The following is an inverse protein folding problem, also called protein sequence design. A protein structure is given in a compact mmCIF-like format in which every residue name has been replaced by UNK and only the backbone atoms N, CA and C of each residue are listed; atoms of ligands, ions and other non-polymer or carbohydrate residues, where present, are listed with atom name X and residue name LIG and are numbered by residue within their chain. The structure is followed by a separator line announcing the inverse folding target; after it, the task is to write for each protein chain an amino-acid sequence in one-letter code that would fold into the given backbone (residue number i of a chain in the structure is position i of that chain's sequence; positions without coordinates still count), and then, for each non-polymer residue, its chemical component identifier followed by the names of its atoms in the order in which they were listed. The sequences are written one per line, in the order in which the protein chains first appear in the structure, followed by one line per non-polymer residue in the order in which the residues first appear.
data_IF_053227298417
#
_entry.id   IF_053227298417
#
_cell.length_a   1.000
_cell.length_b   1.000
_cell.length_c   1.000
_cell.angle_alpha   90.00
_cell.angle_beta   90.00
_cell.angle_gamma   90.00
#
_symmetry.space_group_name_H-M   'P 1'
#
loop_
_entity.id
_entity.type
_entity.pdbx_description
1 polymer ?
#
# COMPACT_ATOMS: atom_id res chain seq x y z
N UNK A 1 -19.18 13.73 19.82
CA UNK A 1 -19.71 12.71 20.75
C UNK A 1 -21.33 12.22 20.33
N UNK A 2 -21.38 11.02 20.36
CA UNK A 2 -22.56 10.47 20.26
C UNK A 2 -23.14 9.58 21.22
N UNK A 3 -24.65 9.54 21.51
CA UNK A 3 -25.27 8.66 22.11
C UNK A 3 -25.75 7.80 21.27
N UNK A 4 -25.68 6.61 21.06
CA UNK A 4 -25.96 5.22 20.51
C UNK A 4 -25.89 3.82 21.76
N UNK A 5 -27.21 2.98 20.92
CA UNK A 5 -27.71 2.07 21.91
C UNK A 5 -26.63 0.63 20.42
N UNK A 6 -25.88 -0.11 21.47
CA UNK A 6 -25.22 -1.21 21.14
C UNK A 6 -25.64 -2.34 21.48
N UNK A 7 -24.84 -2.95 20.78
CA UNK A 7 -25.00 -4.48 21.09
C UNK A 7 -23.90 -5.17 21.24
N UNK A 8 -22.83 -5.15 22.26
CA UNK A 8 -21.88 -5.76 22.12
C UNK A 8 -21.74 -7.95 22.67
N UNK A 9 -20.55 -8.29 22.18
CA UNK A 9 -20.48 -9.57 22.03
C UNK A 9 -19.01 -9.75 21.94
N UNK A 10 -18.82 -10.36 23.28
CA UNK A 10 -16.97 -10.81 23.36
C UNK A 10 -16.52 -11.51 21.42
N UNK A 11 -15.00 -11.21 21.69
CA UNK A 11 -14.71 -11.85 20.27
C UNK A 11 -15.07 -12.88 20.06
N UNK A 12 -15.71 -13.91 19.37
CA UNK A 12 -15.78 -15.01 18.69
C UNK A 12 -15.53 -15.44 17.41
N UNK A 13 -14.58 -16.37 17.10
CA UNK A 13 -14.62 -16.62 15.63
C UNK A 13 -15.11 -18.55 15.76
N UNK A 14 -14.88 -19.17 14.24
CA UNK A 14 -14.93 -20.29 13.93
C UNK A 14 -13.50 -20.39 13.51
N UNK A 15 -13.44 -21.33 14.42
CA UNK A 15 -12.39 -22.24 14.56
C UNK A 15 -12.38 -23.27 13.34
N UNK A 16 -11.83 -23.18 11.99
CA UNK A 16 -12.13 -24.17 11.04
C UNK A 16 -10.30 -24.21 11.07
N UNK A 17 -9.87 -25.31 10.87
CA UNK A 17 -8.83 -26.46 10.68
C UNK A 17 -7.98 -25.37 9.23
N UNK A 18 -7.28 -24.76 9.79
CA UNK A 18 -6.41 -23.34 8.31
C UNK A 18 -7.52 -22.63 8.23
N UNK A 19 -8.32 -22.12 8.93
CA UNK A 19 -9.17 -21.01 8.49
C UNK A 19 -8.78 -19.70 9.32
N UNK A 20 -9.03 -18.55 8.82
CA UNK A 20 -8.52 -17.44 9.52
C UNK A 20 -8.96 -17.04 11.01
N UNK A 21 -8.22 -17.37 12.35
CA UNK A 21 -8.21 -16.95 13.44
C UNK A 21 -8.53 -15.67 13.34
N UNK A 22 -10.06 -15.47 13.69
CA UNK A 22 -10.50 -13.94 14.41
C UNK A 22 -10.33 -13.69 15.59
N UNK A 23 -10.25 -14.56 16.38
CA UNK A 23 -10.02 -14.10 17.89
C UNK A 23 -8.56 -13.36 17.76
N UNK A 24 -7.99 -14.49 17.54
CA UNK A 24 -6.52 -14.06 17.53
C UNK A 24 -6.12 -12.79 17.04
N UNK A 25 -6.58 -12.38 15.72
CA UNK A 25 -6.58 -11.13 14.55
C UNK A 25 -6.97 -10.24 15.82
N UNK A 26 -8.47 -10.02 16.79
CA UNK A 26 -8.70 -9.03 17.28
C UNK A 26 -8.22 -8.81 18.28
N UNK A 27 -7.18 -9.86 19.21
CA UNK A 27 -6.47 -9.78 20.67
C UNK A 27 -5.29 -9.04 19.56
N UNK A 28 -4.92 -9.56 18.93
CA UNK A 28 -3.84 -8.74 17.93
C UNK A 28 -3.79 -6.99 17.69
N UNK A 29 -5.11 -6.95 17.86
CA UNK A 29 -5.46 -5.39 17.70
C UNK A 29 -6.07 -4.73 18.36
N UNK A 30 -5.63 -5.08 20.07
CA UNK A 30 -6.43 -4.84 21.57
C UNK A 30 -8.06 -4.60 21.09
N UNK A 31 -8.80 -5.32 20.72
CA UNK A 31 -10.21 -5.36 19.94
C UNK A 31 -10.57 -6.09 21.35
N UNK A 32 -11.40 -5.87 22.08
CA UNK A 32 -11.82 -6.29 23.51
C UNK A 32 -13.40 -7.17 23.13
N UNK A 33 -14.07 -6.43 22.40
CA UNK A 33 -15.32 -6.29 21.81
C UNK A 33 -16.08 -6.61 20.28
N UNK A 34 -16.52 -7.14 19.87
CA UNK A 34 -17.29 -6.83 18.76
C UNK A 34 -18.55 -5.85 19.04
N UNK A 35 -19.45 -5.64 17.60
CA UNK A 35 -21.18 -5.11 18.16
C UNK A 35 -21.34 -4.49 17.00
N UNK A 36 -22.84 -3.77 17.11
CA UNK A 36 -23.68 -3.28 15.89
C UNK A 36 -24.38 -2.03 16.71
N UNK A 37 -24.17 -0.74 15.89
CA UNK A 37 -25.18 0.00 16.90
C UNK A 37 -26.92 -0.47 16.27
N UNK A 38 -27.34 -0.90 17.01
CA UNK A 38 -29.07 -0.79 17.29
C UNK A 38 -29.88 0.28 16.90
N UNK A 39 -30.72 -0.35 15.50
CA UNK A 39 -31.53 0.67 14.73
C UNK A 39 -32.86 0.26 15.34
N UNK A 40 -33.45 -1.04 15.73
CA UNK A 40 -34.84 -1.04 15.67
C UNK A 40 -35.87 -0.09 16.27
N UNK A 41 -37.02 -0.14 16.01
CA UNK A 41 -38.62 0.37 16.30
C UNK A 41 -38.14 0.88 17.61
N UNK A 42 -38.05 0.15 18.75
CA UNK A 42 -37.84 0.46 20.08
C UNK A 42 -36.15 0.73 20.90
N UNK A 43 -35.68 1.14 19.64
CA UNK A 43 -34.58 1.61 20.18
C UNK A 43 -34.09 2.87 19.67
N UNK A 44 -33.44 3.96 21.15
CA UNK A 44 -33.02 5.44 20.70
C UNK A 44 -32.36 5.59 18.98
N UNK A 45 -32.39 6.68 18.44
CA UNK A 45 -31.85 6.59 17.32
C UNK A 45 -30.49 7.67 18.15
N UNK A 46 -29.45 7.27 17.16
CA UNK A 46 -28.13 7.97 17.36
C UNK A 46 -28.88 9.41 17.54
N UNK A 47 -28.24 9.99 18.67
CA UNK A 47 -28.34 11.39 18.86
C UNK A 47 -26.50 12.52 19.00
N UNK A 48 -26.47 13.28 18.25
CA UNK A 48 -25.00 13.70 18.51
C UNK A 48 -25.10 14.59 19.74
N UNK A 49 -24.55 14.33 20.89
CA UNK A 49 -24.63 14.81 22.01
C UNK A 49 -23.65 16.37 22.02
N UNK A 50 -22.67 16.12 21.41
CA UNK A 50 -21.59 17.28 21.56
C UNK A 50 -20.31 16.88 20.77
N UNK A 51 -19.91 18.61 20.46
CA UNK A 51 -18.68 18.38 19.61
C UNK A 51 -17.31 17.85 19.98
N UNK A 52 -16.62 17.34 19.56
CA UNK A 52 -15.40 16.96 21.06
C UNK A 52 -13.67 17.48 19.81
N UNK A 53 -12.97 17.95 20.31
CA UNK A 53 -11.44 18.27 19.65
C UNK A 53 -10.35 16.88 20.10
N UNK A 54 -11.19 15.49 20.77
CA UNK A 54 -9.84 14.45 21.44
C UNK A 54 -9.29 13.90 20.19
N UNK A 55 -10.24 13.77 18.52
CA UNK A 55 -9.67 13.17 17.91
C UNK A 55 -9.73 13.97 16.31
N UNK A 56 -8.52 15.01 16.35
CA UNK A 56 -8.58 15.70 15.69
C UNK A 56 -8.41 14.70 13.88
N UNK A 57 -7.09 13.85 13.85
CA UNK A 57 -7.04 13.54 13.09
C UNK A 57 -8.16 12.77 11.97
N UNK A 58 -8.76 12.24 13.25
CA UNK A 58 -9.89 11.34 12.41
C UNK A 58 -10.86 12.07 12.15
N UNK A 59 -11.28 13.03 12.75
CA UNK A 59 -12.19 14.30 12.20
C UNK A 59 -11.72 14.78 11.08
N UNK A 60 -10.19 14.83 10.45
CA UNK A 60 -9.81 15.74 9.25
C UNK A 60 -10.33 14.65 8.17
N UNK A 61 -9.79 13.52 8.65
CA UNK A 61 -9.83 12.17 7.50
C UNK A 61 -11.08 12.04 7.31
N UNK A 62 -12.51 11.88 8.42
CA UNK A 62 -13.78 12.05 7.98
C UNK A 62 -14.26 13.17 6.75
N UNK A 63 -13.49 14.15 7.21
CA UNK A 63 -14.13 15.41 6.40
C UNK A 63 -13.72 15.34 5.24
N UNK A 64 -12.41 15.08 4.95
CA UNK A 64 -11.60 14.60 3.46
C UNK A 64 -11.94 13.78 3.13
N UNK A 65 -12.99 12.46 3.68
CA UNK A 65 -13.44 11.43 2.76
C UNK A 65 -14.65 11.77 2.84
N UNK A 66 -15.77 12.38 3.64
CA UNK A 66 -17.03 13.08 3.32
C UNK A 66 -17.00 14.11 2.03
N UNK A 67 -15.57 14.62 1.94
CA UNK A 67 -15.89 15.74 0.71
C UNK A 67 -15.42 15.20 -0.80
N UNK A 68 -14.64 13.87 -0.51
CA UNK A 68 -14.43 12.63 -1.59
C UNK A 68 -16.01 12.36 -2.00
N UNK A 69 -16.25 12.07 -0.81
CA UNK A 69 -17.13 11.15 -1.80
C UNK A 69 -19.09 12.22 -2.16
N UNK A 70 -19.25 13.20 -1.38
CA UNK A 70 -19.81 14.79 -1.98
C UNK A 70 -19.56 14.60 -3.00
N UNK A 71 -18.16 14.81 -3.67
CA UNK A 71 -17.89 15.06 -4.96
C UNK A 71 -18.10 14.46 -5.68
N UNK A 72 -17.74 13.60 -5.82
CA UNK A 72 -17.66 12.08 -7.07
C UNK A 72 -19.02 11.60 -7.11
N UNK A 73 -19.72 11.41 -6.04
CA UNK A 73 -20.75 10.49 -5.75
C UNK A 73 -22.02 11.33 -6.42
N UNK A 74 -22.31 12.38 -5.84
CA UNK A 74 -23.53 13.97 -5.38
C UNK A 74 -23.44 14.60 -6.71
N UNK A 75 -22.00 14.54 -7.41
CA UNK A 75 -21.54 15.75 -8.33
C UNK A 75 -22.59 17.34 -8.25
N UNK A 76 -21.79 17.66 -9.12
CA UNK A 76 -22.69 19.41 -9.36
C UNK A 76 -23.35 19.23 -9.94
N UNK A 77 -23.93 18.61 -10.68
CA UNK A 77 -24.72 18.71 -11.62
C UNK A 77 -25.82 18.84 -11.04
N UNK A 78 -26.76 19.82 -10.44
CA UNK A 78 -28.14 20.43 -9.99
C UNK A 78 -28.96 19.40 -10.63
N UNK A 79 -28.94 18.60 -11.42
CA UNK A 79 -29.96 17.63 -11.51
C UNK A 79 -30.52 16.42 -10.63
N UNK A 80 -31.71 17.05 -9.95
CA UNK A 80 -31.67 15.94 -8.85
C UNK A 80 -32.64 14.54 -9.22
N UNK A 81 -31.88 13.78 -10.44
CA UNK A 81 -31.82 12.45 -9.97
C UNK A 81 -30.27 11.84 -9.65
N UNK A 82 -30.81 11.53 -8.33
CA UNK A 82 -30.37 10.55 -7.56
C UNK A 82 -29.67 9.27 -6.93
N UNK A 83 -29.96 8.84 -8.85
CA UNK A 83 -29.25 7.23 -8.77
C UNK A 83 -27.98 7.77 -8.85
N UNK A 84 -27.06 7.56 -7.84
CA UNK A 84 -25.79 7.68 -7.74
C UNK A 84 -25.13 6.42 -8.86
N UNK A 85 -24.39 6.99 -9.81
CA UNK A 85 -23.95 5.91 -10.76
C UNK A 85 -23.20 5.09 -9.89
N UNK A 86 -22.95 3.89 -10.21
CA UNK A 86 -22.56 2.83 -9.66
C UNK A 86 -20.69 3.25 -10.09
N UNK A 87 -20.94 3.30 -11.26
CA UNK A 87 -19.51 3.50 -11.47
C UNK A 87 -18.86 4.79 -10.88
N UNK A 88 -19.36 5.65 -10.06
CA UNK A 88 -18.74 6.57 -9.80
C UNK A 88 -18.71 6.67 -8.30
N UNK A 89 -19.88 5.98 -7.50
CA UNK A 89 -19.45 5.34 -6.33
C UNK A 89 -18.15 4.33 -5.93
N UNK A 90 -18.11 3.43 -7.03
CA UNK A 90 -16.92 2.54 -7.24
C UNK A 90 -15.16 3.38 -7.19
N UNK A 91 -15.44 4.34 -8.17
CA UNK A 91 -14.12 5.28 -8.39
C UNK A 91 -13.95 6.67 -6.83
N UNK A 92 -14.83 6.24 -6.80
CA UNK A 92 -14.54 7.69 -5.84
C UNK A 92 -14.54 6.59 -3.90
N UNK A 93 -15.30 5.11 -4.30
CA UNK A 93 -14.23 4.46 -2.71
C UNK A 93 -12.86 4.35 -3.42
N UNK A 94 -12.35 4.29 -4.26
CA UNK A 94 -10.88 3.92 -4.75
C UNK A 94 -10.22 4.85 -3.92
N UNK A 95 -10.54 6.12 -4.42
CA UNK A 95 -9.90 7.72 -4.30
C UNK A 95 -9.98 7.97 -2.55
N UNK A 96 -11.14 7.84 -1.92
CA UNK A 96 -10.75 8.03 -0.42
C UNK A 96 -10.18 6.73 0.23
N UNK A 97 -10.19 5.54 0.04
CA UNK A 97 -9.27 4.52 0.76
C UNK A 97 -7.58 5.01 -0.27
N UNK A 98 -7.26 5.91 -1.33
CA UNK A 98 -5.89 5.77 -1.65
C UNK A 98 -5.21 7.51 -0.61
N UNK A 99 -6.41 7.73 -0.45
CA UNK A 99 -6.25 9.49 0.50
C UNK A 99 -6.39 9.03 1.72
N UNK A 100 -7.20 8.22 2.17
CA UNK A 100 -7.45 8.37 3.97
C UNK A 100 -7.13 7.15 4.37
N UNK A 101 -6.94 6.08 3.63
CA UNK A 101 -6.79 4.94 4.29
C UNK A 101 -8.11 4.14 4.52
N UNK A 102 -9.40 4.24 4.11
CA UNK A 102 -10.63 4.28 4.33
C UNK A 102 -11.26 3.60 3.34
N UNK A 103 -10.75 1.91 3.67
CA UNK A 103 -10.65 0.50 2.66
C UNK A 103 -12.75 0.55 2.55
N UNK A 104 -13.17 0.80 4.08
CA UNK A 104 -14.25 0.35 3.51
C UNK A 104 -15.61 0.82 2.79
N UNK A 105 -14.82 1.88 1.92
CA UNK A 105 -15.67 2.50 0.93
C UNK A 105 -15.43 1.95 -0.33
N UNK A 106 -14.65 0.57 -0.79
CA UNK A 106 -14.52 0.06 -1.42
C UNK A 106 -14.98 -1.15 -1.61
N UNK A 107 -16.01 -1.20 -2.62
CA UNK A 107 -17.50 -3.01 -2.56
C UNK A 107 -16.39 -3.81 -2.39
N UNK A 108 -17.41 -4.83 -2.34
CA UNK A 108 -16.87 -6.50 -2.25
C UNK A 108 -16.53 -6.56 -3.37
N UNK A 109 -17.34 -6.82 -4.65
CA UNK A 109 -17.15 -7.00 -5.96
C UNK A 109 -16.01 -6.54 -6.38
N UNK A 110 -15.41 -5.32 -6.14
CA UNK A 110 -14.51 -4.59 -6.44
C UNK A 110 -12.78 -4.84 -5.86
N UNK A 111 -13.30 -5.36 -4.67
CA UNK A 111 -12.33 -6.10 -3.79
C UNK A 111 -11.96 -7.74 -4.52
N UNK A 112 -13.10 -8.46 -5.05
CA UNK A 112 -13.25 -9.98 -5.65
C UNK A 112 -12.07 -9.57 -7.37
N UNK A 113 -12.45 -8.96 -7.83
CA UNK A 113 -11.53 -8.06 -9.02
C UNK A 113 -10.13 -7.96 -8.65
N UNK A 114 -9.70 -6.93 -7.80
CA UNK A 114 -8.59 -6.73 -7.05
C UNK A 114 -7.75 -7.94 -6.85
N UNK A 115 -8.18 -8.76 -5.96
CA UNK A 115 -7.53 -10.17 -5.81
C UNK A 115 -7.22 -10.83 -6.86
N UNK A 116 -8.27 -11.27 -7.49
CA UNK A 116 -8.54 -12.02 -9.34
C UNK A 116 -7.32 -11.74 -9.36
N UNK A 117 -7.44 -9.98 -10.21
CA UNK A 117 -6.22 -9.62 -10.76
C UNK A 117 -4.66 -9.63 -9.82
N UNK A 118 -4.70 -9.81 -8.52
CA UNK A 118 -3.44 -9.48 -8.11
C UNK A 118 -2.82 -7.72 -7.35
N UNK A 119 -3.62 -7.17 -7.42
CA UNK A 119 -3.61 -6.09 -7.68
C UNK A 119 -3.88 -4.80 -6.08
N UNK A 120 -5.11 -5.86 -5.56
CA UNK A 120 -5.58 -5.82 -3.68
C UNK A 120 -4.51 -4.93 -3.26
N UNK A 121 -3.42 -5.11 -3.41
CA UNK A 121 -2.52 -4.31 -2.53
C UNK A 121 -2.12 -2.87 -2.88
N UNK A 122 -2.48 -2.52 -3.93
CA UNK A 122 -2.28 -1.04 -4.44
C UNK A 122 -3.67 -0.13 -4.32
N UNK A 123 -4.49 -0.79 -3.93
CA UNK A 123 -5.98 -0.12 -3.82
C UNK A 123 -6.18 0.01 -2.06
N UNK A 124 -5.22 -0.51 -1.53
CA UNK A 124 -4.77 0.28 0.06
C UNK A 124 -3.56 0.95 0.09
N UNK A 125 -3.26 1.85 0.97
CA UNK A 125 -2.21 3.02 1.34
C UNK A 125 -0.79 1.76 1.35
N UNK A 126 -0.40 1.27 0.35
CA UNK A 126 0.91 0.66 0.27
C UNK A 126 2.18 1.15 0.89
N UNK A 127 3.01 0.52 0.98
CA UNK A 127 4.58 0.94 1.18
C UNK A 127 5.09 2.10 0.37
N UNK A 128 5.13 1.46 -0.76
CA UNK A 128 5.19 2.17 -2.31
C UNK A 128 4.29 3.67 -2.29
N UNK A 129 3.09 3.68 -1.66
CA UNK A 129 2.83 5.39 -1.97
C UNK A 129 3.43 5.80 -0.43
N UNK A 130 3.63 6.06 0.56
CA UNK A 130 4.76 6.18 1.41
C UNK A 130 5.59 6.67 0.87
N UNK A 131 6.49 5.80 0.15
CA UNK A 131 7.63 6.42 -0.20
C UNK A 131 8.16 7.24 -1.19
N UNK A 132 7.23 7.02 -1.89
CA UNK A 132 6.27 8.07 -3.32
C UNK A 132 6.25 9.60 -2.46
N UNK A 133 5.61 9.84 -1.50
CA UNK A 133 5.10 10.60 -1.12
C UNK A 133 6.52 11.71 -0.26
N UNK A 134 6.95 10.49 0.58
CA UNK A 134 8.32 10.71 1.38
C UNK A 134 9.21 11.80 -0.01
N UNK A 135 9.27 10.82 -0.89
CA UNK A 135 10.68 11.60 -1.99
C UNK A 135 10.14 13.01 -2.77
N UNK A 136 8.66 12.89 -2.95
CA UNK A 136 8.03 14.08 -3.57
C UNK A 136 7.79 15.18 -2.41
N UNK A 137 7.83 15.30 -0.92
CA UNK A 137 7.75 16.08 -0.05
C UNK A 137 9.51 16.39 0.31
N UNK A 138 10.20 15.26 0.12
CA UNK A 138 11.74 15.76 0.03
C UNK A 138 12.30 16.88 -0.96
N UNK A 139 12.16 16.06 -1.99
CA UNK A 139 12.07 17.24 -3.56
C UNK A 139 11.85 18.59 -3.16
N UNK A 140 10.55 19.06 -2.80
CA UNK A 140 10.08 19.75 -2.46
C UNK A 140 10.34 21.08 -1.85
N UNK A 141 10.72 20.06 -0.61
CA UNK A 141 11.79 20.76 0.62
C UNK A 141 13.00 20.93 0.23
N UNK A 142 13.66 20.29 -0.69
CA UNK A 142 15.48 20.67 -1.14
C UNK A 142 15.30 21.67 -1.99
N UNK A 143 14.41 21.76 -3.19
CA UNK A 143 14.00 22.83 -3.55
C UNK A 143 13.96 24.52 -2.99
N UNK A 144 12.72 24.44 -2.35
CA UNK A 144 12.52 25.88 -1.60
C UNK A 144 13.55 25.80 -0.76
N UNK A 145 14.26 24.93 -0.16
CA UNK A 145 15.48 25.27 1.11
C UNK A 145 16.95 26.00 0.56
N UNK A 146 16.72 25.47 -0.60
CA UNK A 146 18.10 26.03 -1.75
C UNK A 146 18.01 27.23 -1.97
N UNK A 147 16.69 27.59 -1.65
CA UNK A 147 16.24 29.49 -2.61
C UNK A 147 16.63 30.18 -1.53
N UNK A 148 16.73 30.37 -0.22
CA UNK A 148 17.79 30.86 1.33
C UNK A 148 18.69 30.06 1.76
N UNK A 149 19.51 31.51 1.29
CA UNK A 149 20.69 31.32 1.98
C UNK A 149 21.29 30.99 2.93
N UNK A 150 20.15 31.40 4.17
CA UNK A 150 20.34 31.70 5.50
C UNK A 150 19.94 29.83 5.72
N UNK A 151 18.97 29.30 5.12
CA UNK A 151 18.22 28.02 5.68
C UNK A 151 19.94 27.29 5.30
N UNK A 152 20.08 27.44 3.73
CA UNK A 152 21.11 26.60 3.57
C UNK A 152 22.58 26.09 4.07
N UNK A 153 22.66 27.44 5.26
CA UNK A 153 23.86 27.70 6.29
C UNK A 153 23.78 27.38 7.13
N UNK A 154 22.21 27.58 7.36
CA UNK A 154 22.12 26.41 9.29
C UNK A 154 21.96 24.97 8.97
N UNK A 155 21.51 24.49 7.88
CA UNK A 155 21.47 23.41 8.05
C UNK A 155 21.42 22.46 6.01
N UNK A 156 22.36 21.69 5.71
CA UNK A 156 22.52 21.37 4.72
C UNK A 156 21.33 20.82 3.94
N UNK A 157 20.93 21.57 2.35
CA UNK A 157 19.60 21.17 2.26
C UNK A 157 18.96 19.40 1.96
N UNK A 158 20.37 18.76 1.66
CA UNK A 158 20.13 17.22 1.45
C UNK A 158 19.60 16.49 3.26
N UNK A 159 20.40 17.12 3.91
CA UNK A 159 19.77 16.42 5.53
C UNK A 159 18.24 17.16 5.85
N UNK A 160 17.99 18.55 5.55
CA UNK A 160 16.80 19.05 5.70
C UNK A 160 15.54 18.21 4.86
N UNK A 161 15.80 18.01 3.99
CA UNK A 161 15.28 17.57 2.87
C UNK A 161 15.06 15.90 3.38
N UNK A 162 15.55 15.31 4.11
CA UNK A 162 15.77 13.76 4.25
C UNK A 162 14.58 13.76 5.32
N UNK A 163 15.15 14.69 6.17
CA UNK A 163 14.45 14.81 7.42
C UNK A 163 13.20 15.30 7.48
N UNK A 164 12.49 16.02 6.65
CA UNK A 164 11.11 16.61 5.82
C UNK A 164 10.84 15.59 5.70
N UNK A 165 11.48 15.06 4.48
CA UNK A 165 10.68 13.84 4.22
C UNK A 165 10.02 12.18 4.79
N UNK A 166 11.02 11.86 6.03
CA UNK A 166 10.87 11.05 6.69
C UNK A 166 8.94 11.60 7.70
N UNK A 167 9.53 13.27 7.81
CA UNK A 167 8.55 13.37 8.78
C UNK A 167 7.22 14.04 8.55
N UNK A 168 6.97 14.18 6.99
CA UNK A 168 5.96 14.46 6.08
C UNK A 168 5.67 12.76 6.05
N UNK A 169 6.51 11.94 5.43
CA UNK A 169 6.05 10.67 5.90
C UNK A 169 5.52 10.19 6.19
N UNK A 170 5.69 10.02 7.60
CA UNK A 170 5.16 10.02 8.98
C UNK A 170 3.74 10.55 9.67
N UNK A 171 3.94 11.90 9.13
CA UNK A 171 2.40 12.84 8.91
C UNK A 171 1.02 12.31 7.75
N UNK A 172 1.93 11.70 7.01
CA UNK A 172 0.81 11.11 6.19
C UNK A 172 0.10 9.50 6.20
N UNK A 173 1.43 8.73 7.01
CA UNK A 173 1.11 7.51 7.52
C UNK A 173 -0.01 7.68 8.85
N UNK A 174 0.16 8.64 9.68
CA UNK A 174 -0.91 8.97 10.91
C UNK A 174 -2.17 9.58 10.01
N UNK A 175 -2.08 10.23 9.19
CA UNK A 175 -3.53 10.63 8.53
C UNK A 175 -3.64 9.89 7.96
N UNK A 176 -3.30 8.54 7.25
CA UNK A 176 -3.47 7.58 6.80
C UNK A 176 -4.04 6.57 7.39
N UNK A 177 -4.46 6.26 8.65
CA UNK A 177 -4.96 5.97 9.81
C UNK A 177 -4.07 4.89 10.46
N UNK A 178 -2.11 4.75 10.30
CA UNK A 178 -1.63 4.67 10.96
C UNK A 178 -1.45 2.84 10.38
N UNK A 179 -2.06 2.32 9.41
CA UNK A 179 -1.63 0.84 8.93
C UNK A 179 0.00 0.43 8.96
N UNK A 180 -0.34 -0.95 9.35
CA UNK A 180 1.10 -1.91 9.86
C UNK A 180 1.34 -1.52 8.00
N UNK A 181 1.04 -1.29 7.36
CA UNK A 181 2.09 -0.90 6.01
C UNK A 181 2.95 0.17 5.80
N UNK A 182 1.99 1.05 6.49
CA UNK A 182 2.60 2.31 6.83
C UNK A 182 3.62 2.29 7.76
N UNK A 183 3.11 1.79 8.75
CA UNK A 183 4.25 1.64 10.43
C UNK A 183 5.56 1.16 9.61
N UNK A 184 5.84 -0.09 9.04
CA UNK A 184 6.91 -0.66 8.16
C UNK A 184 7.66 0.28 7.69
N UNK A 185 6.99 0.38 6.44
CA UNK A 185 7.45 1.37 5.82
C UNK A 185 8.41 3.19 5.99
N UNK A 186 7.32 3.91 7.27
CA UNK A 186 7.94 4.88 8.34
C UNK A 186 9.20 4.80 8.81
N UNK A 187 9.19 3.34 9.26
CA UNK A 187 10.47 2.49 10.40
C UNK A 187 11.70 2.40 9.50
N UNK A 188 11.48 1.80 8.17
CA UNK A 188 12.19 1.97 6.91
C UNK A 188 13.18 2.85 6.87
N UNK A 189 12.38 4.05 6.40
CA UNK A 189 12.60 4.82 6.07
C UNK A 189 13.31 5.92 7.14
N UNK A 190 12.44 5.81 8.04
CA UNK A 190 13.28 6.38 9.75
C UNK A 190 15.06 5.88 9.91
N UNK A 191 15.23 4.30 9.81
CA UNK A 191 16.59 3.59 10.19
C UNK A 191 17.17 4.33 8.80
N UNK A 192 17.00 4.08 7.37
CA UNK A 192 18.06 4.10 6.66
C UNK A 192 18.28 5.97 6.41
N UNK A 193 17.27 6.62 6.80
CA UNK A 193 17.77 8.45 7.38
C UNK A 193 18.39 8.88 8.15
N UNK A 194 18.55 8.13 9.23
CA UNK A 194 19.36 8.41 10.74
C UNK A 194 20.84 7.38 9.82
N UNK A 195 20.57 6.65 9.49
CA UNK A 195 22.24 5.39 8.98
C UNK A 195 22.49 6.90 7.67
N UNK A 196 22.26 7.80 7.27
CA UNK A 196 22.49 8.49 6.30
C UNK A 196 22.61 9.93 6.58
N UNK A 197 22.07 10.31 7.56
CA UNK A 197 22.55 11.53 8.53
C UNK A 197 24.09 11.19 9.64
N UNK A 198 24.34 9.92 9.58
CA UNK A 198 25.37 9.38 10.52
C UNK A 198 26.72 9.62 9.67
N UNK A 199 26.24 9.38 8.14
CA UNK A 199 27.73 9.68 7.23
C UNK A 199 28.45 7.94 6.99
N UNK A 200 27.16 7.30 7.72
CA UNK A 200 28.03 5.67 7.60
C UNK A 200 27.79 4.77 6.75
N UNK A 201 28.08 4.39 5.78
CA UNK A 201 27.35 3.52 4.69
C UNK A 201 27.65 1.94 4.96
N UNK A 202 26.63 1.63 4.98
CA UNK A 202 26.28 0.14 5.86
C UNK A 202 26.16 -0.29 4.42
N UNK A 203 26.20 -1.42 4.05
CA UNK A 203 25.88 -2.66 3.25
C UNK A 203 24.51 -3.01 3.27
N UNK A 204 23.72 -3.13 1.96
CA UNK A 204 21.95 -3.08 2.20
C UNK A 204 21.62 -4.20 2.96
N UNK A 205 22.47 -5.53 2.97
CA UNK A 205 21.75 -6.62 4.10
C UNK A 205 21.57 -6.26 5.18
N UNK A 206 22.77 -5.49 5.81
CA UNK A 206 22.68 -5.18 7.38
C UNK A 206 21.65 -3.86 7.62
N UNK A 207 21.39 -2.90 6.50
CA UNK A 207 20.53 -2.22 6.98
C UNK A 207 18.90 -2.85 6.80
N UNK A 208 18.95 -3.62 5.43
CA UNK A 208 17.63 -4.09 5.52
C UNK A 208 17.04 -5.47 6.92
N UNK A 209 18.27 -5.97 7.29
CA UNK A 209 18.46 -6.75 8.47
C UNK A 209 18.13 -5.88 10.03
N UNK A 210 18.38 -4.31 9.82
CA UNK A 210 18.18 -3.29 10.80
C UNK A 210 16.80 -3.25 11.39
N UNK A 211 16.60 -2.78 9.83
CA UNK A 211 15.03 -2.75 9.59
C UNK A 211 14.34 -3.51 9.89
N UNK A 212 13.97 -4.72 9.60
CA UNK A 212 13.76 -6.14 10.05
C UNK A 212 13.60 -6.44 11.42
N UNK A 213 14.20 -6.22 12.05
CA UNK A 213 14.74 -6.57 13.60
C UNK A 213 14.23 -5.14 13.94
N UNK A 214 14.08 -4.29 13.73
CA UNK A 214 13.74 -3.26 14.26
C UNK A 214 12.00 -3.22 14.77
N UNK A 215 11.26 -3.54 13.31
CA UNK A 215 10.09 -3.37 13.28
C UNK A 215 9.35 -4.94 13.91
N UNK A 216 10.11 -6.20 14.16
CA UNK A 216 10.12 -6.89 15.32
C UNK A 216 10.22 -6.72 16.25
N UNK A 217 10.68 -5.81 16.82
CA UNK A 217 11.17 -5.10 18.26
C UNK A 217 9.63 -4.56 18.55
N UNK A 218 9.18 -3.97 17.28
CA UNK A 218 8.16 -2.36 18.49
C UNK A 218 7.21 -3.14 18.00
N UNK A 219 6.95 -3.88 17.52
CA UNK A 219 5.79 -5.13 16.79
C UNK A 219 6.09 -6.93 16.55
N UNK A 220 6.16 -7.71 18.04
CA UNK A 220 6.56 -8.97 17.65
C UNK A 220 5.45 -9.45 17.06
N UNK A 221 4.09 -8.82 16.62
CA UNK A 221 3.23 -9.96 15.76
C UNK A 221 3.48 -9.72 14.27
N UNK A 222 4.11 -8.67 14.30
CA UNK A 222 4.46 -8.78 12.84
C UNK A 222 5.07 -9.71 12.14
N UNK A 223 5.10 -10.98 12.52
CA UNK A 223 5.76 -11.97 12.44
C UNK A 223 5.24 -12.67 11.97
N UNK A 224 3.79 -12.70 12.48
CA UNK A 224 2.40 -13.42 12.05
C UNK A 224 1.74 -12.58 11.10
N UNK A 225 2.20 -11.80 10.24
CA UNK A 225 1.38 -11.15 10.01
C UNK A 225 2.14 -11.57 7.92
N UNK A 226 0.94 -11.64 7.44
CA UNK A 226 1.87 -12.37 5.75
C UNK A 226 2.23 -11.23 5.16
N UNK A 227 1.56 -10.17 5.22
CA UNK A 227 2.05 -8.79 4.85
C UNK A 227 3.30 -8.02 5.39
N UNK A 228 4.11 -8.75 6.37
CA UNK A 228 5.45 -8.40 6.79
C UNK A 228 6.46 -9.06 6.05
N UNK A 229 6.08 -10.55 5.87
CA UNK A 229 6.78 -11.56 4.91
C UNK A 229 6.78 -10.92 3.50
N UNK A 230 5.57 -10.85 2.69
CA UNK A 230 5.49 -10.21 1.75
C UNK A 230 6.39 -8.83 1.03
N UNK A 231 6.29 -7.85 2.35
CA UNK A 231 6.71 -7.01 1.77
C UNK A 231 8.12 -6.63 2.21
N UNK A 232 8.85 -7.65 3.39
CA UNK A 232 10.22 -7.75 3.60
C UNK A 232 11.23 -8.41 1.99
N UNK A 233 10.42 -9.20 2.24
CA UNK A 233 11.07 -10.59 0.76
C UNK A 233 10.78 -9.76 -0.29
N UNK A 234 10.21 -8.91 -0.66
CA UNK A 234 9.71 -7.83 -1.58
C UNK A 234 10.99 -7.61 -2.12
N UNK A 235 11.47 -6.22 -0.53
CA UNK A 235 12.38 -4.99 -1.06
C UNK A 235 13.86 -6.27 -0.55
N UNK A 236 14.27 -7.17 0.05
CA UNK A 236 15.55 -8.07 -0.32
C UNK A 236 15.47 -8.42 -1.28
N UNK A 237 14.61 -8.92 -2.33
CA UNK A 237 14.21 -9.88 -3.64
C UNK A 237 14.91 -8.61 -4.36
N UNK A 238 14.24 -7.53 -4.51
CA UNK A 238 14.62 -5.95 -5.09
C UNK A 238 15.96 -5.62 -4.86
N UNK A 239 16.29 -5.64 -3.97
CA UNK A 239 18.15 -4.80 -3.42
C UNK A 239 19.33 -5.99 -3.82
N UNK A 240 18.55 -7.27 -3.89
CA UNK A 240 19.71 -8.53 -4.10
C UNK A 240 20.08 -8.34 -5.61
N UNK A 241 18.81 -8.06 -6.54
CA UNK A 241 18.32 -8.15 -8.25
C UNK A 241 19.01 -6.95 -8.53
N UNK A 242 18.79 -5.81 -7.88
CA UNK A 242 19.29 -4.27 -8.39
C UNK A 242 20.56 -3.43 -7.74
N UNK A 243 21.75 -4.42 -8.36
CA UNK A 243 22.80 -3.70 -7.84
C UNK A 243 22.94 -2.35 -8.01
N UNK A 244 23.59 -1.26 -6.61
CA UNK A 244 23.43 0.14 -6.86
C UNK A 244 24.87 0.41 -7.75
N UNK A 245 25.32 -0.49 -8.55
CA UNK A 245 26.48 -0.18 -9.49
C UNK A 245 25.80 -1.06 -10.87
N UNK A 246 24.62 -0.14 -11.15
CA UNK A 246 24.40 -0.96 -12.71
C UNK A 246 24.45 0.11 -13.19
N UNK A 247 25.99 0.26 -13.28
CA UNK A 247 26.56 1.52 -14.38
C UNK A 247 25.82 1.49 -15.59
N UNK A 248 25.42 2.77 -16.29
CA UNK A 248 25.08 3.15 -17.32
C UNK A 248 23.69 2.16 -18.12
N UNK A 249 22.78 1.61 -16.95
CA UNK A 249 21.75 0.58 -18.23
C UNK A 249 22.01 1.61 -19.45
N UNK A 250 21.36 1.19 -20.59
CA UNK A 250 20.85 2.35 -21.81
C UNK A 250 19.79 3.14 -21.39
N UNK A 251 20.02 4.44 -21.66
CA UNK A 251 18.50 5.47 -20.60
C UNK A 251 17.56 5.51 -22.23
N UNK A 252 17.67 4.83 -23.01
CA UNK A 252 16.57 4.49 -24.10
C UNK A 252 15.24 4.14 -23.37
N UNK A 253 14.60 4.93 -24.05
CA UNK A 253 13.20 4.36 -23.27
C UNK A 253 12.71 3.19 -23.47
N UNK A 254 12.97 2.08 -24.29
CA UNK A 254 13.30 0.67 -24.80
C UNK A 254 13.88 -0.02 -23.68
N UNK A 255 15.55 0.31 -23.19
CA UNK A 255 15.95 -0.51 -21.94
C UNK A 255 15.16 0.24 -20.61
N UNK A 256 14.36 1.06 -20.77
CA UNK A 256 13.90 1.22 -19.01
C UNK A 256 12.07 0.31 -19.40
N UNK A 257 11.90 -0.21 -20.04
CA UNK A 257 10.56 -0.83 -20.29
C UNK A 257 11.23 -2.21 -20.15
N UNK A 258 12.69 -2.38 -20.37
CA UNK A 258 13.15 -3.99 -20.18
C UNK A 258 13.30 -4.22 -18.95
N UNK A 259 13.93 -2.98 -18.80
CA UNK A 259 14.22 -3.29 -16.89
C UNK A 259 12.98 -3.49 -15.94
N UNK A 260 11.82 -2.29 -16.19
CA UNK A 260 10.73 -2.09 -15.61
C UNK A 260 9.90 -4.01 -15.51
N UNK A 261 10.30 -4.93 -16.98
CA UNK A 261 9.61 -6.13 -17.07
C UNK A 261 10.14 -6.83 -16.43
N UNK A 262 11.64 -6.80 -16.43
CA UNK A 262 12.59 -7.65 -15.75
C UNK A 262 11.86 -7.78 -14.22
N UNK A 263 12.40 -6.79 -13.38
CA UNK A 263 12.15 -6.25 -11.97
C UNK A 263 10.53 -7.10 -11.94
N UNK A 264 9.62 -6.85 -12.40
CA UNK A 264 8.04 -7.16 -12.27
C UNK A 264 8.60 -8.79 -12.44
N UNK A 265 9.02 -9.15 -13.50
CA UNK A 265 9.09 -10.77 -13.36
C UNK A 265 9.75 -11.42 -12.33
N UNK A 266 10.87 -11.32 -11.91
CA UNK A 266 11.55 -11.36 -10.70
C UNK A 266 10.81 -11.42 -9.33
N UNK A 267 10.22 -10.17 -8.93
CA UNK A 267 9.60 -9.98 -7.71
C UNK A 267 8.27 -10.65 -7.72
N UNK A 268 7.81 -10.96 -9.34
CA UNK A 268 6.53 -11.88 -9.41
C UNK A 268 6.67 -13.29 -9.25
N UNK A 269 7.94 -14.12 -9.36
CA UNK A 269 8.43 -15.00 -9.48
C UNK A 269 8.90 -15.53 -7.80
N UNK A 270 9.62 -14.26 -7.26
CA UNK A 270 9.99 -14.72 -5.79
C UNK A 270 8.80 -14.64 -4.84
N UNK A 271 7.74 -14.12 -5.04
CA UNK A 271 6.78 -13.67 -4.19
C UNK A 271 5.91 -14.71 -4.61
N UNK A 272 5.70 -15.47 -5.60
CA UNK A 272 4.74 -16.37 -6.08
C UNK A 272 4.42 -17.37 -4.90
N UNK A 273 4.91 -17.95 -4.79
CA UNK A 273 5.11 -19.18 -3.58
C UNK A 273 4.98 -18.95 -2.37
N UNK A 274 5.76 -17.27 -1.92
CA UNK A 274 5.26 -17.46 -0.47
C UNK A 274 3.73 -16.78 -0.53
N UNK A 275 3.20 -16.04 -1.76
CA UNK A 275 1.43 -15.62 -1.82
C UNK A 275 0.76 -17.09 -1.76
N UNK A 276 1.26 -18.06 -2.40
CA UNK A 276 0.15 -19.74 -2.42
C UNK A 276 0.28 -20.22 -0.95
N UNK A 277 1.66 -19.89 -0.43
CA UNK A 277 1.75 -20.62 1.00
C UNK A 277 0.84 -19.91 2.04
N UNK A 278 0.51 -18.41 1.93
CA UNK A 278 0.33 -17.82 3.08
C UNK A 278 -1.50 -17.37 2.56
N UNK A 279 -1.89 -17.54 1.52
CA UNK A 279 -3.18 -17.34 1.03
C UNK A 279 -4.06 -18.44 0.08
N UNK A 280 -3.47 -19.34 -0.22
CA UNK A 280 -3.74 -20.58 -1.14
C UNK A 280 -4.32 -19.91 -2.64
N UNK A 281 -4.08 -18.67 -2.90
CA UNK A 281 -4.12 -18.56 -4.12
C UNK A 281 -3.39 -18.04 -5.17
N UNK A 282 -2.70 -18.00 -6.25
CA UNK A 282 -2.16 -16.63 -7.04
C UNK A 282 -3.38 -16.48 -8.07
N UNK A 283 -2.51 -15.13 -8.56
CA UNK A 283 -3.44 -14.42 -9.54
C UNK A 283 -2.13 -14.68 -10.90
N UNK A 284 -2.61 -15.43 -11.75
CA UNK A 284 -1.79 -15.87 -13.36
C UNK A 284 -1.78 -13.94 -14.25
N UNK A 285 -2.88 -13.64 -14.44
CA UNK A 285 -3.10 -12.14 -14.68
C UNK A 285 -2.38 -11.26 -14.25
N UNK A 286 -2.21 -11.37 -12.58
CA UNK A 286 -1.78 -10.57 -11.95
C UNK A 286 0.62 -10.24 -12.50
N UNK A 287 0.45 -10.65 -13.08
CA UNK A 287 1.93 -10.24 -13.85
C UNK A 287 1.55 -8.96 -14.67
N UNK A 288 0.53 -9.30 -15.91
CA UNK A 288 0.37 -8.40 -17.14
C UNK A 288 -0.70 -7.18 -16.00
N UNK A 289 -1.24 -7.33 -15.06
CA UNK A 289 -2.00 -6.53 -14.45
C UNK A 289 -1.40 -5.15 -13.88
N UNK A 290 -0.29 -6.14 -13.13
CA UNK A 290 0.59 -5.24 -12.24
C UNK A 290 1.99 -4.26 -13.18
N UNK A 291 2.14 -4.72 -14.07
CA UNK A 291 3.20 -4.01 -15.26
C UNK A 291 2.04 -2.85 -15.23
N UNK A 292 1.03 -2.59 -15.46
CA UNK A 292 0.08 -1.49 -15.73
C UNK A 292 0.17 -0.43 -14.70
N UNK A 293 -0.49 -1.58 -13.34
CA UNK A 293 -1.48 -0.90 -12.79
C UNK A 293 -0.35 -0.29 -11.05
N UNK A 294 0.82 -0.62 -11.27
CA UNK A 294 1.33 -0.52 -10.14
C UNK A 294 2.05 1.34 -10.93
N UNK A 295 2.47 1.45 -11.93
CA UNK A 295 3.24 2.75 -12.90
C UNK A 295 1.50 3.44 -12.95
N UNK A 296 0.49 3.23 -13.75
CA UNK A 296 -0.42 4.04 -13.19
C UNK A 296 -1.04 4.41 -11.57
N UNK A 297 -1.42 3.79 -10.87
CA UNK A 297 -2.06 3.84 -9.78
C UNK A 297 -0.67 5.04 -8.79
N UNK A 298 0.38 4.45 -8.74
CA UNK A 298 1.59 5.07 -8.10
C UNK A 298 2.07 6.64 -8.45
N UNK A 299 2.09 6.71 -10.21
CA UNK A 299 2.47 7.92 -10.78
C UNK A 299 1.42 8.86 -11.02
N UNK A 300 0.12 8.16 -11.24
CA UNK A 300 -1.25 9.24 -11.83
C UNK A 300 -2.31 9.02 -10.50
N UNK A 301 -2.83 8.19 -10.38
CA UNK A 301 -3.80 7.80 -9.35
C UNK A 301 -3.31 8.47 -8.36
N UNK A 302 -2.67 7.89 -7.39
CA UNK A 302 -1.80 8.24 -5.89
C UNK A 302 -1.76 9.83 -5.93
N UNK A 303 -1.25 10.57 -7.02
CA UNK A 303 -0.58 12.46 -6.99
C UNK A 303 -1.88 12.58 -7.23
N UNK A 304 -2.64 12.46 -8.03
CA UNK A 304 -4.13 13.18 -8.17
C UNK A 304 -4.75 13.13 -7.13
N UNK A 305 -4.99 12.03 -6.53
CA UNK A 305 -5.76 11.64 -5.36
C UNK A 305 -5.41 12.67 -4.37
N UNK A 306 -4.07 12.24 -3.38
CA UNK A 306 -3.67 13.27 -2.54
C UNK A 306 -3.71 14.76 -3.03
N UNK A 307 -3.50 15.11 -3.90
CA UNK A 307 -3.08 17.08 -4.33
C UNK A 307 -4.84 17.18 -4.62
N UNK A 308 -5.96 16.18 -5.10
CA UNK A 308 -7.25 16.51 -4.62
C UNK A 308 -7.74 17.59 -2.92
N UNK A 309 -7.34 17.05 -2.31
CA UNK A 309 -7.14 17.25 -0.78
C UNK A 309 -6.88 18.95 -1.13
N UNK A 310 -5.89 19.75 -1.66
CA UNK A 310 -5.89 20.90 -1.56
C UNK A 310 -6.24 21.83 -3.24
N UNK A 311 -6.48 21.00 -3.85
CA UNK A 311 -7.67 21.15 -4.69
C UNK A 311 -8.73 20.11 -5.31
N UNK A 312 -9.90 20.82 -5.59
CA UNK A 312 -10.57 18.99 -5.13
C UNK A 312 -10.98 18.68 -6.76
N UNK A 313 -10.87 19.59 -7.59
CA UNK A 313 -11.21 19.45 -9.21
C UNK A 313 -9.80 17.77 -9.80
N UNK A 314 -8.59 17.77 -8.63
CA UNK A 314 -7.93 16.61 -9.27
C UNK A 314 -8.50 15.53 -8.72
N UNK A 315 -9.79 15.40 -8.09
CA UNK A 315 -9.98 13.91 -7.33
C UNK A 315 -11.30 13.50 -8.41
N UNK A 316 -11.75 14.34 -9.41
CA UNK A 316 -12.20 14.31 -10.40
C UNK A 316 -11.56 13.88 -11.70
N UNK A 317 -10.07 14.06 -11.88
CA UNK A 317 -9.21 13.42 -12.92
C UNK A 317 -8.91 12.22 -12.56
N UNK A 318 -8.79 12.20 -10.96
CA UNK A 318 -8.25 10.50 -10.36
C UNK A 318 -9.20 9.56 -10.31
N UNK A 319 -10.58 10.39 -10.25
CA UNK A 319 -12.27 9.27 -10.79
C UNK A 319 -12.03 9.04 -12.36
N UNK A 320 -11.97 10.00 -13.14
CA UNK A 320 -11.67 9.72 -14.62
C UNK A 320 -10.36 8.67 -14.92
N UNK A 321 -9.29 8.84 -14.47
CA UNK A 321 -8.25 8.03 -14.76
C UNK A 321 -8.48 6.46 -14.56
N UNK A 322 -9.18 6.63 -13.22
CA UNK A 322 -9.85 5.08 -12.51
C UNK A 322 -10.56 4.16 -13.90
N UNK A 323 -11.09 4.79 -13.97
CA UNK A 323 -12.77 4.01 -14.85
C UNK A 323 -11.88 2.82 -16.28
N UNK A 324 -10.93 3.49 -16.88
CA UNK A 324 -10.35 2.44 -18.17
C UNK A 324 -9.47 1.84 -17.64
N UNK A 325 -8.63 2.14 -16.00
CA UNK A 325 -7.80 1.02 -15.52
C UNK A 325 -9.17 0.26 -14.67
N UNK A 326 -9.76 0.35 -14.19
CA UNK A 326 -10.89 -0.69 -13.83
C UNK A 326 -11.57 -1.38 -14.43
N UNK A 327 -12.05 -1.39 -15.65
CA UNK A 327 -12.13 -1.19 -16.72
C UNK A 327 -11.86 -2.32 -17.61
N UNK A 328 -10.15 -2.28 -17.51
CA UNK A 328 -8.90 -3.76 -17.75
C UNK A 328 -9.04 -4.37 -16.81
N UNK A 329 -9.01 -4.49 -15.21
CA UNK A 329 -8.82 -5.27 -14.30
C UNK A 329 -10.60 -6.30 -14.24
N UNK A 330 -11.27 -5.53 -14.83
CA UNK A 330 -12.93 -6.36 -14.96
C UNK A 330 -12.69 -7.12 -16.18
N UNK A 331 -12.23 -7.00 -17.15
CA UNK A 331 -11.99 -7.58 -18.06
C UNK A 331 -10.40 -8.74 -18.31
N UNK A 332 -9.42 -8.47 -17.05
CA UNK A 332 -8.95 -9.83 -16.55
C UNK A 332 -9.40 -10.63 -16.12
N UNK A 333 -10.19 -10.32 -15.21
CA UNK A 333 -10.89 -10.71 -13.95
C UNK A 333 -11.70 -11.91 -14.69
N UNK A 334 -12.03 -11.78 -15.76
CA UNK A 334 -13.23 -12.39 -16.50
C UNK A 334 -12.64 -13.81 -16.72
N UNK A 335 -11.14 -13.85 -17.42
CA UNK A 335 -10.78 -15.15 -17.68
C UNK A 335 -10.85 -16.31 -16.52
N UNK A 336 -11.25 -17.60 -16.66
CA UNK A 336 -11.87 -18.33 -16.14
C UNK A 336 -10.41 -19.20 -15.20
N UNK A 337 -9.52 -18.92 -15.59
CA UNK A 337 -8.24 -18.74 -14.73
C UNK A 337 -7.08 -17.24 -14.50
N UNK A 338 -8.08 -16.69 -14.49
CA UNK A 338 -7.42 -14.67 -13.63
C UNK A 338 -6.91 -15.21 -12.11
N UNK A 339 -7.67 -16.37 -11.68
CA UNK A 339 -6.75 -17.08 -10.41
C UNK A 339 -7.21 -18.20 -10.21
N UNK A 340 -5.78 -18.71 -9.72
CA UNK A 340 -6.07 -20.77 -9.14
C UNK A 340 -5.74 -20.78 -7.91
N UNK A 341 -6.99 -21.17 -7.50
CA UNK A 341 -6.62 -21.75 -5.88
C UNK A 341 -6.51 -23.04 -5.66
N UNK A 342 -5.00 -23.50 -4.76
CA UNK A 342 -5.05 -24.59 -4.74
C UNK A 342 -5.15 -24.76 -2.93
N UNK A 343 -5.28 -25.99 -2.69
CA UNK A 343 -4.89 -26.85 -1.82
C UNK A 343 -3.99 -26.28 -0.40
N UNK A 344 -4.10 -26.25 0.40
CA UNK A 344 -3.12 -25.53 1.87
C UNK A 344 -1.79 -26.37 1.53
N UNK A 345 -1.15 -26.21 1.01
CA UNK A 345 0.55 -27.20 0.88
C UNK A 345 0.80 -27.42 2.16
N UNK A 346 2.05 -28.56 2.60
CA UNK A 346 2.16 -29.03 3.72
C UNK A 346 3.38 -27.93 3.92
N UNK A 347 4.20 -27.30 5.01
CA UNK A 347 4.86 -26.67 5.63
C UNK A 347 6.06 -26.73 4.92
N UNK A 348 6.51 -28.06 4.84
CA UNK A 348 7.83 -28.25 3.84
C UNK A 348 7.90 -28.11 2.50
N UNK A 349 6.80 -28.07 1.63
CA UNK A 349 6.35 -27.92 0.35
C UNK A 349 6.26 -26.44 0.27
N UNK A 350 5.82 -25.58 1.32
CA UNK A 350 5.98 -24.12 1.15
C UNK A 350 7.41 -23.76 1.32
N UNK A 351 8.40 -23.83 2.12
CA UNK A 351 9.45 -23.36 2.44
C UNK A 351 10.21 -23.74 1.05
N UNK A 352 9.78 -25.09 1.23
CA UNK A 352 10.60 -25.48 -0.56
C UNK A 352 10.77 -24.46 -1.61
N UNK A 353 9.25 -24.52 -1.35
CA UNK A 353 8.89 -23.26 -2.50
C UNK A 353 9.64 -22.10 -2.96
N UNK A 354 9.70 -21.56 -1.65
CA UNK A 354 9.76 -20.25 -1.38
C UNK A 354 11.35 -20.42 -1.45
N UNK A 355 12.26 -21.44 -1.05
CA UNK A 355 13.69 -21.62 -1.05
C UNK A 355 14.07 -21.49 -2.63
N UNK A 356 13.42 -22.19 -3.64
CA UNK A 356 13.59 -22.47 -5.19
C UNK A 356 13.07 -21.11 -5.40
N UNK A 357 12.27 -20.80 -4.62
CA UNK A 357 11.69 -19.25 -5.74
C UNK A 357 13.09 -18.48 -5.40
N UNK A 358 13.27 -17.78 -4.31
CA UNK A 358 14.77 -17.66 -4.13
C UNK A 358 16.15 -17.82 -4.72
N UNK A 359 16.43 -18.84 -4.98
CA UNK A 359 17.53 -19.67 -5.82
C UNK A 359 17.05 -19.53 -7.04
N UNK A 360 15.84 -19.62 -7.95
CA UNK A 360 15.82 -18.51 -9.09
C UNK A 360 16.11 -17.91 -9.21
N UNK A 361 15.58 -16.32 -8.46
CA UNK A 361 15.83 -15.18 -8.70
C UNK A 361 17.66 -14.95 -8.27
N UNK A 362 17.80 -15.94 -8.01
CA UNK A 362 19.47 -15.16 -7.70
C UNK A 362 19.87 -15.82 -8.83
N UNK A 363 19.60 -17.04 -9.77
CA UNK A 363 20.22 -17.81 -10.48
C UNK A 363 20.03 -16.69 -11.93
N UNK A 364 18.61 -16.08 -12.08
CA UNK A 364 18.39 -15.36 -12.76
C UNK A 364 19.21 -14.01 -12.82
N UNK A 365 19.71 -13.79 -12.07
CA UNK A 365 20.28 -12.48 -11.35
C UNK A 365 21.98 -13.06 -11.94
N UNK A 366 22.55 -14.12 -11.49
CA UNK A 366 24.16 -14.10 -11.74
C UNK A 366 24.47 -14.69 -12.75
N UNK A 367 23.34 -14.91 -14.09
CA UNK A 367 23.97 -15.59 -15.57
C UNK A 367 24.80 -14.79 -15.77
N UNK A 368 26.15 -14.89 -16.26
CA UNK A 368 26.94 -13.59 -17.04
C UNK A 368 26.25 -12.75 -18.55
N UNK A 369 26.09 -11.97 -18.84
CA UNK A 369 25.43 -11.57 -20.06
C UNK A 369 26.41 -12.35 -21.11
N UNK A 370 25.79 -12.24 -22.22
CA UNK A 370 26.42 -12.39 -23.33
C UNK A 370 27.55 -11.54 -23.64
N UNK A 371 27.43 -10.07 -23.24
CA UNK A 371 28.17 -9.47 -23.47
C UNK A 371 29.73 -9.52 -22.85
N UNK A 372 29.51 -10.32 -21.31
CA UNK A 372 30.73 -10.71 -20.61
C UNK A 372 31.74 -11.93 -20.96
N UNK A 373 31.32 -12.77 -21.83
CA UNK A 373 32.56 -13.74 -22.72
C UNK A 373 32.58 -13.42 -23.77
N UNK A 374 32.57 -12.06 -24.32
CA UNK A 374 33.86 -11.49 -25.29
C UNK A 374 34.90 -10.71 -25.18
N UNK A 375 35.47 -10.97 -23.54
CA UNK A 375 36.69 -10.59 -23.06
C UNK A 375 37.82 -11.39 -23.75
#
# INVERSE_FOLDING_TARGET
RWQITVRLKAPHGLRNPHGFDYELWMWEQGLQATGYVRAGPKDEPPVRVAATWQYPVEQLRQRVRDAILERLVFGQDGSGNDIADPTRTRTAGVVAALVTGDQRAIDRADWDVFRATGVAHLMSISGLHITLFAWLAALVVRALWRRSPRLSLAVPAQSASLVSGVLLATAYALFSGWGVPAQRTVTMLAIVGLLQLSGRRWPWPQVWLLACGSVVLLDPWALAQAGFWLSFVAVGVLFATNPIAAEASDTSATGRFYALVREQWVVTLALTPLGLLLFGQVSLVGFVANLVAIPWVTLVVTPLALGGVLWAPLWSAAALSLQPFTALLQWLAQWPWAAVFLPAAPLWAGVAAVAGGALLACLLYTSPSPRDQRG
#
